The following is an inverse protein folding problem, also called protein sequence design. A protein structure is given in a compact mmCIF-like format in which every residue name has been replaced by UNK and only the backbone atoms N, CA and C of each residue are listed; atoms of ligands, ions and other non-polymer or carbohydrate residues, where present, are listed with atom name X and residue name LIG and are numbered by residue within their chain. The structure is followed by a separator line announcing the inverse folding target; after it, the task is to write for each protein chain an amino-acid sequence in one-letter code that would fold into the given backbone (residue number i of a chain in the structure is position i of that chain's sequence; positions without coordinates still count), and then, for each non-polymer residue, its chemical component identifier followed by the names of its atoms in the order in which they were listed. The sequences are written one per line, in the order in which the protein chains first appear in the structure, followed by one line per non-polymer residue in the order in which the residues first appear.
data_IF_376679957716
#
_entry.id   IF_376679957716
#
_cell.length_a   1.000
_cell.length_b   1.000
_cell.length_c   1.000
_cell.angle_alpha   90.00
_cell.angle_beta   90.00
_cell.angle_gamma   90.00
#
_symmetry.space_group_name_H-M   'P 1'
#
loop_
_entity.id
_entity.type
_entity.pdbx_description
1 polymer ?
#
# COMPACT_ATOMS: atom_id res chain seq x y z
N UNK A 1 -5.39 6.85 10.30
CA UNK A 1 -5.68 6.79 8.72
C UNK A 1 -7.02 6.13 8.14
N UNK A 2 -7.63 6.86 7.38
CA UNK A 2 -8.99 5.90 7.26
C UNK A 2 -9.16 6.21 5.62
N UNK A 3 -9.87 5.38 4.69
CA UNK A 3 -10.49 5.26 3.35
C UNK A 3 -11.28 4.70 3.21
N UNK A 4 -13.07 5.48 2.45
CA UNK A 4 -14.03 4.79 2.14
C UNK A 4 -13.62 4.60 0.79
N UNK A 5 -13.74 3.33 0.23
CA UNK A 5 -13.31 2.87 -1.10
C UNK A 5 -14.73 2.46 -1.50
N UNK A 6 -15.44 2.90 -2.73
CA UNK A 6 -16.61 2.53 -3.09
C UNK A 6 -16.38 2.47 -4.66
N UNK A 7 -16.54 1.08 -4.77
CA UNK A 7 -16.69 0.22 -5.91
C UNK A 7 -17.40 -0.27 -6.47
N UNK A 8 -18.80 0.06 -7.67
CA UNK A 8 -19.55 -0.36 -8.04
C UNK A 8 -20.95 -0.71 -7.18
N UNK A 9 -20.85 0.02 -6.03
CA UNK A 9 -22.04 0.20 -5.08
C UNK A 9 -21.48 -1.10 -3.84
N UNK A 10 -20.37 -1.62 -3.78
CA UNK A 10 -19.87 -2.35 -2.79
C UNK A 10 -18.72 -1.39 -1.74
N UNK A 11 -19.39 -1.16 -0.95
CA UNK A 11 -18.33 -0.05 -0.05
C UNK A 11 -17.60 -1.05 0.67
N UNK A 12 -15.98 -0.40 0.65
CA UNK A 12 -15.01 -1.45 1.37
C UNK A 12 -14.50 -0.02 2.38
N UNK A 13 -14.79 -0.25 3.67
CA UNK A 13 -13.53 0.33 4.85
C UNK A 13 -12.30 0.04 5.15
N UNK A 14 -11.28 1.01 4.61
CA UNK A 14 -10.07 0.60 4.65
C UNK A 14 -9.23 1.16 6.07
N UNK A 15 -8.69 0.76 7.09
CA UNK A 15 -8.31 1.54 8.38
C UNK A 15 -6.78 1.42 8.27
N UNK A 16 -6.25 1.96 9.08
CA UNK A 16 -5.09 1.63 9.04
C UNK A 16 -4.06 3.01 10.37
N UNK A 17 -3.24 2.76 10.86
CA UNK A 17 -2.16 3.86 11.43
C UNK A 17 -0.92 3.93 11.27
N UNK A 18 0.21 4.76 10.91
CA UNK A 18 0.98 4.48 11.03
C UNK A 18 1.94 4.47 12.10
N UNK A 19 2.93 3.25 11.83
CA UNK A 19 3.71 2.61 13.00
C UNK A 19 4.89 3.28 13.26
N UNK A 20 5.79 4.28 11.65
CA UNK A 20 6.67 4.55 11.45
C UNK A 20 7.00 5.33 10.49
N UNK A 21 7.34 6.72 10.32
CA UNK A 21 7.80 7.35 9.03
C UNK A 21 8.99 7.88 9.71
N UNK A 22 9.74 7.12 8.58
CA UNK A 22 11.59 7.76 8.56
C UNK A 22 11.68 8.16 7.38
N UNK A 23 11.83 9.65 7.32
CA UNK A 23 12.36 10.36 6.33
C UNK A 23 13.71 10.33 5.97
N UNK A 24 14.12 9.90 4.45
CA UNK A 24 13.29 9.57 3.56
C UNK A 24 13.04 8.24 3.22
N UNK A 25 13.43 7.63 4.43
CA UNK A 25 14.04 6.40 3.78
C UNK A 25 12.73 4.97 4.11
N UNK A 26 11.68 5.33 4.89
CA UNK A 26 10.75 4.40 5.21
C UNK A 26 9.32 4.89 5.43
N UNK A 27 8.31 4.08 5.46
CA UNK A 27 6.96 4.43 5.73
C UNK A 27 6.51 2.45 6.21
N UNK A 28 6.39 2.78 7.75
CA UNK A 28 5.44 1.60 8.57
C UNK A 28 3.81 1.89 8.33
N UNK A 29 2.81 1.14 8.30
CA UNK A 29 1.88 1.48 8.65
C UNK A 29 0.95 -0.17 8.70
N UNK A 30 -0.24 -0.05 9.45
CA UNK A 30 -1.25 -0.60 9.89
C UNK A 30 -2.33 -1.04 8.26
N UNK A 31 -3.00 -1.99 8.54
CA UNK A 31 -3.96 -2.05 7.61
C UNK A 31 -4.90 -3.12 8.14
N UNK A 32 -6.37 -2.49 7.89
CA UNK A 32 -7.79 -3.67 7.68
C UNK A 32 -8.69 -3.31 6.92
N UNK A 33 -9.14 -4.72 6.58
CA UNK A 33 -10.01 -4.24 5.26
C UNK A 33 -11.54 -4.77 5.83
N UNK A 34 -12.72 -4.11 5.63
CA UNK A 34 -13.75 -4.40 6.24
C UNK A 34 -14.41 -5.66 5.42
N UNK A 35 -13.75 -6.13 3.71
CA UNK A 35 -14.47 -7.07 3.12
C UNK A 35 -13.95 -8.56 3.38
N UNK A 36 -13.02 -8.26 4.57
CA UNK A 36 -12.19 -9.43 5.40
C UNK A 36 -13.23 -10.39 5.60
N UNK A 37 -12.72 -11.98 5.55
CA UNK A 37 -13.95 -12.51 6.14
C UNK A 37 -13.86 -12.42 8.07
N UNK A 38 -12.77 -11.93 8.39
CA UNK A 38 -12.31 -11.22 10.06
C UNK A 38 -12.06 -9.83 9.44
N UNK A 39 -12.80 -8.91 9.44
CA UNK A 39 -12.33 -7.52 9.54
C UNK A 39 -11.43 -7.17 10.65
N UNK A 40 -11.60 -7.43 11.69
CA UNK A 40 -10.67 -7.25 12.99
C UNK A 40 -9.23 -7.36 12.91
N UNK A 41 -8.48 -8.36 11.71
CA UNK A 41 -7.45 -8.62 11.66
C UNK A 41 -6.85 -7.22 10.94
N UNK A 42 -5.61 -7.44 11.26
CA UNK A 42 -4.84 -6.18 11.08
C UNK A 42 -3.81 -6.66 10.26
N UNK A 43 -3.31 -6.06 9.43
CA UNK A 43 -2.03 -6.63 8.68
C UNK A 43 -0.75 -5.32 8.84
N UNK A 44 0.36 -5.47 8.19
CA UNK A 44 1.60 -4.33 8.19
C UNK A 44 1.39 -4.42 6.51
N UNK A 45 1.74 -2.98 6.18
CA UNK A 45 2.37 -2.83 5.37
C UNK A 45 3.80 -1.77 5.46
N UNK A 46 4.51 -2.40 5.25
CA UNK A 46 6.41 -1.68 4.96
C UNK A 46 6.74 -1.34 3.28
N UNK A 47 7.19 -0.19 3.23
CA UNK A 47 7.75 1.01 1.97
C UNK A 47 8.95 1.39 2.09
N UNK A 48 9.83 0.64 1.64
CA UNK A 48 11.35 1.28 1.75
C UNK A 48 11.66 1.63 0.38
N UNK A 49 12.25 2.66 0.74
CA UNK A 49 13.45 4.02 -0.46
C UNK A 49 14.28 4.00 -0.39
N UNK A 50 15.25 3.12 -1.28
CA UNK A 50 16.72 3.45 -1.45
C UNK A 50 17.21 3.84 -2.96
N UNK A 51 18.47 4.59 -2.71
CA UNK A 51 19.20 5.05 -3.92
C UNK A 51 19.06 3.64 -5.29
N UNK A 52 18.60 4.07 -6.51
CA UNK A 52 18.50 3.21 -7.35
C UNK A 52 20.09 3.38 -7.95
N UNK A 53 20.87 4.81 -8.15
CA UNK A 53 21.31 5.60 -9.76
C UNK A 53 20.93 6.12 -10.05
N UNK A 54 21.25 7.42 -10.70
CA UNK A 54 21.04 8.36 -11.73
C UNK A 54 19.82 9.03 -11.47
N UNK A 55 20.03 9.70 -9.99
CA UNK A 55 19.09 10.15 -9.24
C UNK A 55 17.72 9.25 -9.28
N UNK A 56 17.72 8.23 -9.36
CA UNK A 56 16.12 7.18 -9.22
C UNK A 56 16.22 6.84 -7.79
N UNK A 57 15.07 6.05 -7.26
CA UNK A 57 15.00 5.70 -5.92
C UNK A 57 13.78 4.53 -7.04
N UNK A 58 14.77 3.29 -6.17
CA UNK A 58 13.98 2.15 -5.99
C UNK A 58 13.07 1.65 -4.34
N UNK A 59 11.91 1.86 -4.84
CA UNK A 59 10.39 1.43 -3.79
C UNK A 59 9.86 0.33 -3.56
N UNK A 60 10.54 -0.44 -2.83
CA UNK A 60 9.97 -1.55 -2.28
C UNK A 60 8.92 -1.51 -1.72
N UNK A 61 7.27 -2.40 -1.55
CA UNK A 61 6.25 -2.44 -0.92
C UNK A 61 6.60 -4.42 -0.19
N UNK A 62 6.31 -4.59 0.69
CA UNK A 62 6.12 -5.82 1.17
C UNK A 62 4.59 -5.66 2.33
N UNK A 63 3.85 -6.55 1.87
CA UNK A 63 2.30 -6.18 2.77
C UNK A 63 2.24 -7.67 3.48
N UNK A 64 2.68 -7.63 4.67
CA UNK A 64 2.68 -9.15 5.52
C UNK A 64 1.46 -8.94 6.72
N UNK A 65 1.45 -10.39 7.33
CA UNK A 65 0.05 -10.78 8.47
C UNK A 65 -1.13 -10.86 7.62
N UNK A 66 -0.96 -10.77 5.67
CA UNK A 66 -2.20 -10.46 5.28
C UNK A 66 -3.05 -12.25 5.62
N UNK A 67 -4.22 -12.39 5.63
CA UNK A 67 -5.09 -13.64 5.27
C UNK A 67 -4.68 -14.04 4.07
N UNK A 68 -4.41 -15.35 3.98
CA UNK A 68 -3.35 -16.49 3.24
C UNK A 68 -4.23 -15.81 1.83
N UNK A 69 -5.78 -16.19 1.67
CA UNK A 69 -6.76 -16.07 0.85
C UNK A 69 -6.72 -14.81 -0.04
N UNK A 70 -6.10 -13.54 0.95
CA UNK A 70 -6.23 -12.15 0.23
C UNK A 70 -5.11 -11.53 -0.68
N UNK A 71 -4.04 -12.99 -0.67
CA UNK A 71 -2.82 -12.65 -0.94
C UNK A 71 -2.90 -12.22 -2.61
N UNK A 72 -3.31 -13.02 -3.66
CA UNK A 72 -3.06 -13.24 -5.00
C UNK A 72 -3.82 -11.45 -5.51
N UNK A 73 -5.04 -11.01 -4.39
CA UNK A 73 -5.75 -9.89 -4.19
C UNK A 73 -4.95 -8.92 -4.41
N UNK A 74 -4.24 -9.10 -2.99
CA UNK A 74 -3.60 -7.68 -2.43
C UNK A 74 -2.03 -7.45 -3.51
N UNK A 75 -1.75 -8.57 -4.17
CA UNK A 75 -0.66 -8.71 -4.79
C UNK A 75 -0.58 -7.51 -6.17
N UNK A 76 -1.67 -8.44 -6.87
CA UNK A 76 -2.31 -7.48 -8.38
C UNK A 76 -2.59 -6.02 -7.70
N UNK A 77 -3.32 -5.91 -6.44
CA UNK A 77 -3.50 -4.30 -6.01
C UNK A 77 -2.32 -3.52 -6.55
N UNK A 78 -1.15 -4.04 -5.14
CA UNK A 78 -0.18 -3.24 -5.42
C UNK A 78 0.70 -3.13 -6.88
N UNK A 79 0.91 -3.60 -7.56
CA UNK A 79 1.14 -4.07 -8.89
C UNK A 79 0.76 -2.25 -9.83
N UNK A 80 -0.58 -2.72 -9.54
CA UNK A 80 -1.93 -1.89 -10.41
C UNK A 80 -1.21 -0.60 -9.62
N UNK A 81 -1.05 -0.16 -8.19
CA UNK A 81 -0.64 1.31 -7.26
C UNK A 81 0.80 1.58 -7.97
N UNK A 82 1.69 0.90 -8.43
CA UNK A 82 3.42 1.23 -8.41
C UNK A 82 2.62 1.00 -10.10
N UNK A 83 2.13 0.91 -10.81
CA UNK A 83 2.07 1.51 -12.17
C UNK A 83 1.76 3.02 -12.41
N UNK A 84 0.65 3.03 -11.48
CA UNK A 84 0.02 4.20 -11.87
C UNK A 84 0.73 5.40 -10.97
N UNK A 85 1.57 4.97 -9.90
CA UNK A 85 2.50 5.89 -9.39
C UNK A 85 3.02 6.28 -10.12
N UNK A 86 4.45 5.19 -10.94
CA UNK A 86 5.45 5.50 -11.78
C UNK A 86 4.96 6.35 -13.53
N UNK A 87 3.77 5.83 -13.64
CA UNK A 87 3.05 7.35 -14.32
C UNK A 87 2.45 8.74 -14.31
N UNK A 88 2.31 8.00 -12.96
CA UNK A 88 1.96 9.81 -12.47
C UNK A 88 3.18 10.82 -12.15
N UNK A 89 4.30 10.33 -11.80
CA UNK A 89 5.86 10.47 -11.42
C UNK A 89 6.32 11.25 -12.69
N UNK A 90 6.14 10.25 -13.89
CA UNK A 90 6.70 10.94 -15.16
C UNK A 90 5.63 12.12 -15.72
N UNK A 91 4.60 11.71 -15.53
CA UNK A 91 3.87 13.02 -15.99
C UNK A 91 4.10 14.76 -15.18
N UNK A 92 4.70 14.82 -13.83
CA UNK A 92 5.16 15.74 -13.14
C UNK A 92 6.72 15.81 -13.66
N UNK A 93 6.60 17.41 -13.72
CA UNK A 93 7.77 18.32 -14.21
C UNK A 93 8.39 18.01 -12.85
N UNK A 94 10.06 18.02 -12.86
CA UNK A 94 10.62 17.95 -11.55
C UNK A 94 10.87 19.24 -11.04
#
# INVERSE_FOLDING_TARGET
MRFDIDDSGTRVLITGQFLAIDRPRALCFTWSNSDWNDPTVTSIVNVEFEPAGDGQTLMSIEHSLLPPEEFDNFHSGWILTAEQLGTRLERSPT
#
